data_IF_433436404276
#
_entry.id   IF_433436404276
#
_cell.length_a   1.000
_cell.length_b   1.000
_cell.length_c   1.000
_cell.angle_alpha   90.00
_cell.angle_beta   90.00
_cell.angle_gamma   90.00
#
_symmetry.space_group_name_H-M   'P 1'
#
loop_
_entity.id
_entity.type
_entity.pdbx_description
1 polymer ?
#
# COMPACT_ATOMS: atom_id res chain seq x y z
N UNK A 1 31.40 17.58 -33.97
CA UNK A 1 30.00 18.41 -33.81
C UNK A 1 29.17 17.08 -32.82
N UNK A 2 29.92 17.43 -31.61
CA UNK A 2 29.30 17.05 -30.26
C UNK A 2 27.92 17.84 -29.99
N UNK A 3 26.79 16.99 -30.16
CA UNK A 3 25.99 17.68 -30.00
C UNK A 3 25.36 17.37 -28.65
N UNK A 4 25.76 18.62 -27.81
CA UNK A 4 25.08 18.80 -26.16
C UNK A 4 23.81 18.52 -26.68
N UNK A 5 22.94 17.52 -26.34
CA UNK A 5 21.39 17.46 -26.01
C UNK A 5 21.27 17.86 -25.02
N UNK A 6 21.80 19.35 -24.30
CA UNK A 6 20.61 19.88 -23.27
C UNK A 6 19.71 19.68 -23.52
N UNK A 7 19.15 18.17 -21.98
CA UNK A 7 17.94 17.62 -22.02
C UNK A 7 17.25 19.02 -21.30
N UNK A 8 15.77 19.44 -22.12
CA UNK A 8 14.60 20.29 -21.51
C UNK A 8 14.27 20.03 -20.56
N UNK A 9 14.11 20.66 -19.44
CA UNK A 9 12.58 20.69 -18.62
C UNK A 9 11.35 20.26 -19.07
N UNK A 10 10.92 19.26 -18.39
CA UNK A 10 9.71 18.73 -18.98
C UNK A 10 8.46 19.37 -18.42
N UNK A 11 8.50 20.42 -17.57
CA UNK A 11 7.20 21.27 -17.39
C UNK A 11 6.82 22.11 -19.01
N UNK A 12 5.65 21.71 -19.51
CA UNK A 12 4.34 22.41 -20.34
C UNK A 12 3.83 23.47 -19.50
N UNK A 13 3.66 24.43 -20.36
CA UNK A 13 2.83 25.63 -19.50
C UNK A 13 1.34 25.24 -20.09
N UNK A 14 0.12 26.02 -19.31
CA UNK A 14 -0.80 26.42 -20.19
C UNK A 14 -1.26 26.91 -21.07
N UNK A 15 -0.20 27.14 -21.88
CA UNK A 15 -0.01 28.15 -23.25
C UNK A 15 0.47 26.52 -24.23
N UNK A 16 0.56 25.55 -23.67
CA UNK A 16 1.40 24.17 -24.88
C UNK A 16 2.86 24.32 -24.72
N UNK A 17 3.63 25.24 -24.00
CA UNK A 17 4.66 25.57 -24.59
C UNK A 17 5.64 24.84 -23.65
N UNK A 18 6.64 24.32 -23.83
CA UNK A 18 7.80 23.71 -23.03
C UNK A 18 8.66 24.83 -22.28
N UNK A 19 8.49 24.31 -21.15
CA UNK A 19 10.20 25.55 -20.83
C UNK A 19 11.43 25.29 -21.33
N UNK A 20 11.97 26.33 -21.58
CA UNK A 20 12.97 26.68 -21.91
C UNK A 20 14.65 26.36 -21.08
N UNK A 21 13.84 25.89 -19.88
CA UNK A 21 14.76 26.30 -18.43
C UNK A 21 15.98 24.47 -18.85
N UNK A 22 16.94 24.19 -18.63
CA UNK A 22 17.40 23.00 -18.93
C UNK A 22 17.39 22.14 -17.33
N UNK A 23 17.55 20.91 -17.76
CA UNK A 23 17.26 20.00 -16.52
C UNK A 23 18.30 20.25 -16.04
N UNK A 24 18.01 20.35 -14.21
CA UNK A 24 18.92 19.40 -13.21
C UNK A 24 19.55 18.11 -13.71
N UNK A 25 20.65 18.11 -13.47
CA UNK A 25 21.46 16.59 -13.36
C UNK A 25 20.81 15.48 -11.62
N UNK A 26 20.13 14.90 -12.46
CA UNK A 26 19.14 13.95 -11.35
C UNK A 26 17.75 14.72 -11.85
N UNK A 27 17.06 15.53 -11.94
CA UNK A 27 15.76 15.42 -12.39
C UNK A 27 15.20 16.17 -13.68
N UNK A 28 13.74 15.65 -14.61
CA UNK A 28 13.80 16.30 -15.80
C UNK A 28 13.21 17.34 -15.57
N UNK A 29 13.62 18.06 -14.59
CA UNK A 29 12.85 19.27 -13.68
C UNK A 29 14.32 20.85 -13.92
N UNK A 30 13.64 21.85 -14.27
CA UNK A 30 14.38 22.99 -14.04
C UNK A 30 14.54 23.50 -12.62
N UNK A 31 14.93 24.28 -11.94
CA UNK A 31 14.88 25.17 -10.93
C UNK A 31 13.79 25.53 -10.52
N UNK A 32 12.86 26.44 -11.20
CA UNK A 32 11.90 27.30 -11.17
C UNK A 32 10.80 25.99 -11.07
N UNK A 33 10.68 24.84 -11.75
CA UNK A 33 9.60 23.74 -12.12
C UNK A 33 9.93 22.38 -10.88
N UNK A 34 11.30 22.41 -10.59
CA UNK A 34 11.02 21.55 -9.63
C UNK A 34 10.39 21.72 -8.07
N UNK A 35 9.22 20.58 -8.45
CA UNK A 35 8.37 20.29 -6.83
C UNK A 35 8.80 19.89 -6.20
N UNK A 36 10.04 19.98 -5.33
CA UNK A 36 10.42 19.72 -3.91
C UNK A 36 9.50 19.39 -3.39
N UNK A 37 8.48 18.71 -3.29
CA UNK A 37 7.90 18.01 -2.34
C UNK A 37 8.84 16.94 -2.27
N UNK A 38 9.70 17.20 -0.87
CA UNK A 38 10.27 16.44 0.02
C UNK A 38 9.06 15.39 0.42
N UNK A 39 9.08 14.10 -0.35
CA UNK A 39 8.34 12.93 0.03
C UNK A 39 9.04 12.85 1.33
N UNK A 40 7.95 13.61 2.86
CA UNK A 40 7.85 12.86 4.62
C UNK A 40 8.01 11.83 4.05
N UNK A 41 8.91 10.99 4.29
CA UNK A 41 9.07 9.78 4.68
C UNK A 41 8.02 9.82 5.67
N UNK A 42 7.09 9.25 5.27
CA UNK A 42 5.57 8.94 6.59
C UNK A 42 6.44 8.38 7.28
N UNK A 43 7.23 8.60 8.45
CA UNK A 43 7.94 8.40 9.31
C UNK A 43 6.96 6.82 9.90
N UNK A 44 7.82 5.63 9.51
CA UNK A 44 6.96 4.28 9.63
C UNK A 44 6.76 4.10 11.33
N UNK A 45 5.91 5.22 12.22
CA UNK A 45 5.27 5.05 13.36
C UNK A 45 5.77 3.94 14.02
N UNK A 46 6.51 2.87 14.58
CA UNK A 46 6.29 1.83 15.24
C UNK A 46 5.07 1.46 15.66
N UNK A 47 4.27 2.78 15.85
CA UNK A 47 3.10 2.81 16.68
C UNK A 47 1.85 1.66 15.45
N UNK A 48 1.81 2.03 14.29
CA UNK A 48 1.57 2.34 13.54
C UNK A 48 1.62 0.09 12.79
N UNK A 49 2.60 -0.09 12.92
CA UNK A 49 3.27 -1.48 12.66
C UNK A 49 2.40 -2.29 13.76
N UNK A 50 2.44 -1.50 15.23
CA UNK A 50 1.86 -2.82 16.10
C UNK A 50 0.05 -2.42 16.14
N UNK A 51 -0.54 -1.32 15.74
CA UNK A 51 -2.07 -1.27 15.57
C UNK A 51 -2.26 -1.99 14.59
N UNK A 52 -1.57 -2.45 13.27
CA UNK A 52 -1.91 -3.76 12.13
C UNK A 52 -1.59 -5.04 12.82
N UNK A 53 -0.36 -5.09 13.51
CA UNK A 53 -0.37 -6.75 14.26
C UNK A 53 -1.63 -6.75 14.98
N UNK A 54 -2.16 -6.08 16.17
CA UNK A 54 -3.13 -6.50 16.62
C UNK A 54 -4.17 -5.96 15.74
N UNK A 55 -4.68 -5.59 15.09
CA UNK A 55 -5.79 -5.51 14.16
C UNK A 55 -6.14 -7.04 13.44
N UNK A 56 -5.05 -7.12 12.67
CA UNK A 56 -4.56 -8.92 12.46
C UNK A 56 -4.85 -10.02 13.13
N UNK A 57 -4.61 -9.90 14.04
CA UNK A 57 -4.68 -10.91 15.25
C UNK A 57 -6.10 -10.67 15.93
N UNK A 58 -7.13 -9.69 16.03
CA UNK A 58 -8.15 -9.70 15.84
C UNK A 58 -9.23 -10.33 15.32
N UNK A 59 -9.09 -10.25 13.77
CA UNK A 59 -9.51 -10.61 12.79
C UNK A 59 -9.12 -12.14 12.62
N UNK A 60 -7.93 -12.34 13.05
CA UNK A 60 -7.74 -14.15 13.03
C UNK A 60 -8.27 -14.62 14.10
N UNK A 61 -8.26 -14.07 15.18
CA UNK A 61 -9.28 -15.12 16.47
C UNK A 61 -10.76 -15.17 15.63
N UNK A 62 -11.59 -14.13 15.37
CA UNK A 62 -13.09 -13.44 14.68
C UNK A 62 -13.37 -14.86 13.80
N UNK A 63 -12.66 -15.73 12.77
CA UNK A 63 -12.13 -16.69 12.36
C UNK A 63 -11.99 -18.13 12.67
N UNK A 64 -11.00 -18.29 14.13
CA UNK A 64 -10.43 -18.90 14.52
C UNK A 64 -11.39 -19.55 15.79
N UNK A 65 -11.86 -18.50 16.26
CA UNK A 65 -12.97 -19.40 17.11
C UNK A 65 -14.46 -19.88 16.78
N UNK A 66 -15.09 -19.33 15.87
CA UNK A 66 -16.12 -19.80 15.28
C UNK A 66 -15.43 -21.28 14.37
N UNK A 67 -14.60 -21.36 14.24
CA UNK A 67 -14.35 -22.34 13.36
C UNK A 67 -13.81 -23.40 14.19
N UNK A 68 -13.14 -23.33 15.33
CA UNK A 68 -13.15 -24.24 16.78
C UNK A 68 -14.14 -25.02 17.23
N UNK A 69 -14.88 -23.84 17.37
CA UNK A 69 -16.46 -24.39 17.98
C UNK A 69 -17.25 -25.91 16.36
N UNK A 70 -16.91 -24.99 16.07
CA UNK A 70 -17.83 -25.91 14.89
C UNK A 70 -17.11 -27.56 14.36
N UNK A 71 -15.60 -27.36 14.67
CA UNK A 71 -14.68 -28.23 14.17
C UNK A 71 -15.00 -28.84 15.75
N UNK A 72 -15.16 -28.98 16.98
CA UNK A 72 -15.55 -29.37 18.32
C UNK A 72 -16.81 -30.22 17.65
N UNK A 73 -17.85 -29.34 17.68
CA UNK A 73 -19.30 -29.82 17.67
C UNK A 73 -19.01 -30.99 16.13
N UNK A 74 -18.55 -31.11 15.23
CA UNK A 74 -18.81 -32.12 14.30
C UNK A 74 -17.93 -33.55 14.72
N UNK A 75 -16.25 -33.19 15.63
CA UNK A 75 -15.88 -34.23 15.51
C UNK A 75 -15.95 -34.46 17.02
N UNK A 76 -16.50 -33.77 18.07
CA UNK A 76 -16.92 -34.11 19.45
C UNK A 76 -18.14 -34.37 19.74
N UNK A 77 -19.42 -33.66 19.27
CA UNK A 77 -20.51 -33.87 19.38
C UNK A 77 -21.18 -35.38 19.32
N UNK A 78 -21.77 -35.93 20.03
CA UNK A 78 -22.72 -36.78 19.75
C UNK A 78 -23.36 -36.72 18.46
N UNK A 79 -23.36 -37.90 17.56
CA UNK A 79 -24.03 -37.44 16.22
C UNK A 79 -25.33 -37.49 16.32
N UNK A 80 -25.71 -36.30 16.42
CA UNK A 80 -27.21 -36.16 15.93
C UNK A 80 -27.58 -36.65 14.66
N UNK A 81 -28.53 -37.47 14.58
CA UNK A 81 -29.28 -38.04 13.50
C UNK A 81 -28.58 -39.39 13.25
N UNK A 82 -28.32 -40.06 14.06
CA UNK A 82 -28.97 -41.58 13.87
C UNK A 82 -30.01 -42.12 14.77
N UNK A 83 -30.97 -41.62 14.96
CA UNK A 83 -32.19 -41.98 15.51
C UNK A 83 -33.35 -40.66 15.47
N UNK A 84 -33.46 -40.69 14.27
CA UNK A 84 -35.13 -41.29 14.42
C UNK A 84 -35.24 -42.38 12.92
N UNK A 85 -35.18 -43.20 12.78
CA UNK A 85 -35.67 -44.42 11.44
C UNK A 85 -36.56 -45.15 12.44
N UNK A 86 -37.65 -45.19 12.73
CA UNK A 86 -38.56 -46.59 13.31
C UNK A 86 -40.18 -45.22 13.41
#
# INVERSE_FOLDING_TARGET
>A
MIAATMARCLHIYDSGFQCIGETLNETDFCESHQRIVPFESLEASTWRKTFFRFVALILLLIFLIPLYYTLRDLYLGPPAKAQEVW
#
